data_IF_025318816631
#
_entry.id   IF_025318816631
#
_cell.length_a   1.000
_cell.length_b   1.000
_cell.length_c   1.000
_cell.angle_alpha   90.00
_cell.angle_beta   90.00
_cell.angle_gamma   90.00
#
_symmetry.space_group_name_H-M   'P 1'
#
loop_
_entity.id
_entity.type
_entity.pdbx_description
1 polymer ?
#
# COMPACT_ATOMS: atom_id res chain seq x y z
N UNK A 1 3.24 -18.10 -12.29
CA UNK A 1 3.49 -17.60 -11.10
C UNK A 1 3.01 -18.72 -9.85
N UNK A 2 1.36 -18.26 -9.79
CA UNK A 2 1.05 -19.45 -8.25
C UNK A 2 1.52 -20.80 -8.14
N UNK A 3 1.49 -21.49 -9.99
CA UNK A 3 2.04 -23.16 -10.16
C UNK A 3 3.01 -23.50 -9.82
N UNK A 4 3.87 -21.88 -10.23
CA UNK A 4 5.94 -22.05 -10.27
C UNK A 4 6.00 -22.09 -8.52
N UNK A 5 5.03 -21.18 -7.67
CA UNK A 5 5.64 -20.96 -6.36
C UNK A 5 5.11 -22.29 -5.56
N UNK A 6 4.22 -22.94 -5.88
CA UNK A 6 2.96 -24.05 -5.49
C UNK A 6 4.18 -25.43 -5.98
N UNK A 7 4.52 -25.28 -6.62
CA UNK A 7 6.07 -26.52 -7.51
C UNK A 7 7.09 -26.16 -6.20
N UNK A 8 7.68 -24.89 -5.93
CA UNK A 8 8.96 -25.11 -5.02
C UNK A 8 8.39 -26.13 -3.62
N UNK A 9 7.45 -26.24 -3.69
CA UNK A 9 6.85 -27.09 -2.28
C UNK A 9 6.70 -28.68 -2.62
N UNK A 10 6.36 -28.59 -3.53
CA UNK A 10 6.18 -30.10 -4.01
C UNK A 10 7.46 -31.31 -4.28
N UNK A 11 8.13 -30.45 -5.02
CA UNK A 11 9.70 -31.05 -5.53
C UNK A 11 10.65 -30.73 -4.15
N UNK A 12 11.30 -31.79 -4.01
CA UNK A 12 12.13 -31.29 -2.59
C UNK A 12 13.66 -30.75 -3.18
N UNK A 13 13.69 -31.36 -4.41
CA UNK A 13 15.09 -30.75 -4.57
C UNK A 13 15.06 -28.88 -4.87
N UNK A 14 13.95 -28.46 -5.12
CA UNK A 14 13.73 -26.99 -5.21
C UNK A 14 13.84 -26.20 -3.75
N UNK A 15 13.91 -26.96 -2.69
CA UNK A 15 14.20 -26.23 -1.27
C UNK A 15 15.33 -27.17 -0.31
N UNK A 16 16.16 -26.06 0.44
CA UNK A 16 16.99 -26.47 1.05
C UNK A 16 16.45 -27.60 1.80
N UNK A 17 17.55 -28.86 2.42
CA UNK A 17 17.08 -29.74 2.96
C UNK A 17 16.73 -29.10 4.52
N UNK A 18 15.63 -30.31 5.36
CA UNK A 18 14.68 -29.42 6.27
C UNK A 18 16.28 -29.39 7.44
N UNK A 19 16.09 -28.18 8.11
CA UNK A 19 17.63 -28.47 9.42
C UNK A 19 16.22 -26.72 10.40
N UNK A 20 16.94 -27.90 11.57
CA UNK A 20 16.39 -26.67 12.53
C UNK A 20 16.84 -25.24 12.83
N UNK A 21 16.21 -24.51 12.73
CA UNK A 21 16.24 -23.09 12.75
C UNK A 21 16.53 -22.38 13.92
N UNK A 22 16.68 -23.47 15.26
CA UNK A 22 16.90 -23.26 16.65
C UNK A 22 18.52 -23.83 16.49
N UNK A 23 19.44 -24.25 15.41
CA UNK A 23 20.61 -24.34 15.70
C UNK A 23 20.95 -23.72 14.06
N UNK A 24 21.56 -22.65 13.76
CA UNK A 24 21.63 -21.63 12.38
C UNK A 24 22.78 -22.21 11.74
N UNK A 25 23.91 -23.06 12.81
CA UNK A 25 24.91 -23.49 11.83
C UNK A 25 24.63 -24.44 11.38
N UNK A 26 23.78 -25.41 11.51
CA UNK A 26 23.37 -26.63 10.17
C UNK A 26 22.61 -25.64 9.22
N UNK A 27 21.80 -25.05 8.89
CA UNK A 27 21.06 -24.98 7.76
C UNK A 27 22.12 -23.96 6.82
N UNK A 28 21.56 -24.62 5.22
CA UNK A 28 22.09 -24.14 4.40
C UNK A 28 21.39 -23.00 3.65
N UNK A 29 22.05 -22.53 2.84
CA UNK A 29 21.26 -21.36 2.57
C UNK A 29 20.72 -21.56 0.63
N UNK A 30 19.75 -21.55 0.26
CA UNK A 30 19.43 -21.86 -0.86
C UNK A 30 20.28 -21.44 -1.78
N UNK A 31 20.16 -22.52 -2.83
CA UNK A 31 21.11 -22.29 -4.00
C UNK A 31 20.88 -21.88 -5.14
N UNK A 32 21.34 -20.76 -5.97
CA UNK A 32 21.45 -19.97 -6.70
C UNK A 32 19.96 -20.72 -7.68
N UNK A 33 19.64 -21.82 -8.23
CA UNK A 33 18.12 -22.34 -8.86
C UNK A 33 17.31 -21.99 -8.11
N UNK A 34 17.72 -22.55 -7.10
CA UNK A 34 16.08 -22.57 -6.07
C UNK A 34 15.66 -21.09 -5.66
N UNK A 35 16.70 -20.16 -5.06
CA UNK A 35 16.47 -18.90 -5.27
C UNK A 35 15.55 -18.22 -6.47
N UNK A 36 16.44 -17.89 -7.89
CA UNK A 36 15.86 -18.01 -9.29
C UNK A 36 14.62 -18.73 -9.45
N UNK A 37 14.39 -20.03 -9.17
CA UNK A 37 12.90 -20.20 -9.13
C UNK A 37 12.01 -19.61 -8.32
N UNK A 38 12.14 -18.95 -7.31
CA UNK A 38 11.14 -18.70 -6.21
C UNK A 38 10.97 -17.12 -6.63
N UNK A 39 11.95 -16.29 -7.59
CA UNK A 39 11.84 -15.19 -8.01
C UNK A 39 11.25 -15.31 -8.98
N UNK A 40 11.61 -15.96 -10.10
CA UNK A 40 10.35 -16.32 -11.38
C UNK A 40 8.57 -16.41 -10.90
N UNK A 41 8.79 -17.13 -9.79
CA UNK A 41 7.27 -17.70 -9.19
C UNK A 41 6.87 -16.00 -8.75
N UNK A 42 7.70 -15.29 -8.10
CA UNK A 42 7.03 -14.36 -7.52
C UNK A 42 7.30 -13.07 -8.58
N UNK A 43 7.58 -12.84 -9.89
CA UNK A 43 7.68 -11.93 -10.95
C UNK A 43 6.43 -12.47 -11.70
N UNK A 44 5.90 -13.49 -11.69
CA UNK A 44 4.75 -13.48 -13.29
C UNK A 44 3.61 -13.73 -11.89
N UNK A 45 4.07 -13.97 -10.87
CA UNK A 45 2.21 -13.46 -9.64
C UNK A 45 2.27 -12.14 -9.94
N UNK A 46 3.17 -11.33 -9.59
CA UNK A 46 3.29 -9.84 -9.80
C UNK A 46 2.94 -9.42 -10.98
N UNK A 47 3.58 -9.70 -12.28
CA UNK A 47 2.43 -9.72 -13.80
C UNK A 47 1.02 -9.69 -13.46
N UNK A 48 0.70 -11.06 -13.35
CA UNK A 48 -0.49 -11.33 -13.24
C UNK A 48 -1.57 -10.51 -12.45
N UNK A 49 -1.33 -10.68 -11.20
CA UNK A 49 -1.94 -9.48 -10.67
C UNK A 49 -2.61 -8.34 -10.91
N UNK A 50 -1.08 -7.90 -11.37
CA UNK A 50 -0.79 -6.29 -11.78
C UNK A 50 -1.76 -6.34 -13.03
N UNK A 51 -1.44 -7.06 -13.86
CA UNK A 51 -2.84 -7.06 -15.20
C UNK A 51 -4.07 -7.06 -15.22
N UNK A 52 -4.59 -8.36 -14.05
CA UNK A 52 -6.34 -8.75 -13.76
C UNK A 52 -6.11 -7.60 -12.80
N UNK A 53 -6.03 -7.14 -11.73
CA UNK A 53 -6.77 -6.28 -10.88
C UNK A 53 -7.17 -4.66 -11.47
N UNK A 54 -7.00 -4.41 -11.82
CA UNK A 54 -6.99 -2.79 -12.09
C UNK A 54 -8.70 -3.12 -13.47
N UNK A 55 -8.46 -4.57 -14.38
CA UNK A 55 -8.94 -4.25 -15.77
C UNK A 55 -10.50 -5.37 -15.35
N UNK A 56 -10.67 -6.18 -14.01
CA UNK A 56 -11.26 -7.15 -13.78
C UNK A 56 -12.75 -6.37 -13.28
N UNK A 57 -12.06 -4.99 -12.83
CA UNK A 57 -13.08 -4.45 -11.88
C UNK A 57 -13.69 -3.21 -13.10
N UNK A 58 -13.25 -2.84 -14.15
CA UNK A 58 -13.83 -2.29 -14.96
C UNK A 58 -14.30 -2.87 -15.63
N UNK A 59 -13.88 -4.00 -16.50
CA UNK A 59 -14.24 -4.92 -17.41
C UNK A 59 -15.78 -4.95 -17.03
N UNK A 60 -15.69 -5.75 -16.16
CA UNK A 60 -17.18 -6.21 -15.16
C UNK A 60 -18.02 -4.85 -14.90
N UNK A 61 -18.06 -3.82 -15.06
CA UNK A 61 -18.95 -2.47 -14.70
C UNK A 61 -18.81 -2.41 -16.22
N UNK A 62 -18.17 -2.33 -17.26
CA UNK A 62 -18.70 -2.27 -18.71
C UNK A 62 -19.70 -3.11 -19.04
N UNK A 63 -20.13 -4.38 -18.37
CA UNK A 63 -20.74 -5.45 -18.92
C UNK A 63 -22.38 -4.99 -18.43
N UNK A 64 -22.40 -4.22 -17.58
CA UNK A 64 -23.62 -3.77 -17.22
C UNK A 64 -23.74 -2.14 -17.58
N UNK A 65 -22.52 -1.51 -18.33
CA UNK A 65 -22.81 0.03 -18.73
C UNK A 65 -22.92 0.17 -20.34
N UNK A 66 -24.48 -1.06 -20.63
CA UNK A 66 -24.42 -1.11 -21.87
C UNK A 66 -25.86 0.24 -21.92
N UNK A 67 -26.43 0.86 -22.77
CA UNK A 67 -26.58 1.97 -23.40
C UNK A 67 -28.38 1.30 -23.46
N UNK A 68 -28.88 2.35 -22.93
CA UNK A 68 -30.74 2.14 -22.79
C UNK A 68 -31.30 1.36 -21.48
N UNK A 69 -30.73 0.95 -20.07
CA UNK A 69 -31.13 0.84 -19.24
C UNK A 69 -31.69 2.33 -18.39
N UNK A 70 -32.98 1.94 -18.13
CA UNK A 70 -33.03 3.14 -16.69
C UNK A 70 -32.80 3.03 -15.59
N UNK A 71 -32.56 2.11 -15.15
CA UNK A 71 -31.55 1.46 -13.94
C UNK A 71 -30.35 1.37 -13.69
N UNK A 72 -29.73 2.20 -14.33
CA UNK A 72 -28.35 1.65 -14.79
C UNK A 72 -27.94 2.12 -13.60
N UNK A 73 -27.75 3.27 -13.00
CA UNK A 73 -27.21 3.77 -11.54
C UNK A 73 -27.37 2.77 -10.67
N UNK A 74 -28.75 2.48 -10.46
CA UNK A 74 -28.81 1.23 -9.36
C UNK A 74 -27.61 0.25 -9.35
N UNK A 75 -28.33 -0.37 -10.63
CA UNK A 75 -27.76 -1.72 -10.91
C UNK A 75 -26.06 -1.74 -10.53
N UNK A 76 -25.74 -0.91 -11.01
CA UNK A 76 -24.11 -0.73 -10.70
C UNK A 76 -23.38 0.07 -9.74
N UNK A 77 -24.22 0.65 -8.64
CA UNK A 77 -24.19 0.71 -7.61
C UNK A 77 -24.19 -0.40 -6.95
N UNK A 78 -25.56 -1.31 -6.78
CA UNK A 78 -25.06 -2.83 -6.36
C UNK A 78 -23.99 -3.24 -7.04
N UNK A 79 -23.81 -3.63 -8.12
CA UNK A 79 -22.49 -4.58 -8.50
C UNK A 79 -21.49 -4.00 -7.94
N UNK A 80 -20.84 -2.64 -7.74
CA UNK A 80 -19.96 -1.75 -6.93
C UNK A 80 -19.85 -2.74 -5.32
N UNK A 81 -20.93 -2.65 -4.70
CA UNK A 81 -21.57 -2.84 -3.41
C UNK A 81 -21.22 -4.14 -3.09
N UNK A 82 -21.19 -5.30 -3.88
CA UNK A 82 -21.21 -6.55 -4.04
C UNK A 82 -19.88 -6.92 -4.34
N UNK A 83 -19.51 -6.16 -5.23
CA UNK A 83 -17.81 -6.59 -5.21
C UNK A 83 -16.97 -6.33 -4.18
N UNK A 84 -16.88 -5.02 -3.96
CA UNK A 84 -16.06 -4.65 -2.69
C UNK A 84 -16.59 -5.37 -1.56
N UNK A 85 -17.78 -6.01 -0.92
CA UNK A 85 -18.26 -6.84 0.20
C UNK A 85 -17.85 -8.29 -0.14
N UNK A 86 -17.59 -8.77 -1.50
CA UNK A 86 -17.15 -10.16 -1.68
C UNK A 86 -15.59 -10.26 -1.16
N UNK A 87 -15.25 -9.08 -1.84
CA UNK A 87 -13.54 -9.18 -1.92
C UNK A 87 -12.90 -9.14 -0.20
N UNK A 88 -13.70 -7.94 0.29
CA UNK A 88 -13.71 -7.98 1.74
C UNK A 88 -13.67 -9.24 2.30
N UNK A 89 -14.92 -10.30 2.50
CA UNK A 89 -15.18 -11.26 3.04
C UNK A 89 -13.74 -12.45 2.12
N UNK A 90 -13.46 -12.48 1.26
CA UNK A 90 -12.23 -13.03 0.73
C UNK A 90 -11.18 -13.28 1.65
N UNK A 91 -10.72 -11.65 1.52
CA UNK A 91 -9.35 -11.30 2.10
C UNK A 91 -9.53 -11.55 3.80
N UNK A 92 -10.68 -11.66 4.87
CA UNK A 92 -10.87 -12.25 5.88
C UNK A 92 -11.02 -13.55 6.09
N UNK A 93 -11.17 -14.28 4.98
CA UNK A 93 -11.23 -15.98 4.88
C UNK A 93 -9.91 -15.82 4.20
N UNK A 94 -8.61 -15.13 3.40
CA UNK A 94 -7.37 -15.37 3.37
C UNK A 94 -6.80 -15.54 4.81
N UNK A 95 -6.59 -14.15 5.18
CA UNK A 95 -6.19 -13.90 6.47
C UNK A 95 -6.44 -14.99 7.89
N UNK A 96 -7.29 -15.99 7.82
CA UNK A 96 -7.75 -16.40 9.12
C UNK A 96 -7.52 -18.19 8.70
N UNK A 97 -8.55 -18.52 7.88
CA UNK A 97 -8.43 -20.15 7.20
C UNK A 97 -7.45 -20.56 5.97
N UNK A 98 -6.97 -19.95 5.08
CA UNK A 98 -5.94 -19.79 4.33
C UNK A 98 -4.59 -20.12 5.13
N UNK A 99 -4.54 -18.78 5.96
CA UNK A 99 -3.13 -19.16 6.99
C UNK A 99 -3.31 -19.88 7.66
N UNK A 100 -4.25 -20.20 8.54
CA UNK A 100 -4.68 -21.71 9.15
C UNK A 100 -4.07 -22.55 8.42
N UNK A 101 -4.61 -23.07 7.39
CA UNK A 101 -4.22 -24.33 6.68
C UNK A 101 -2.48 -23.89 6.42
N UNK A 102 -1.86 -22.89 5.82
CA UNK A 102 -0.27 -22.66 6.02
C UNK A 102 -0.02 -23.63 6.86
N UNK A 103 -0.41 -22.71 8.24
CA UNK A 103 0.61 -23.30 9.26
C UNK A 103 0.41 -24.30 9.82
N UNK A 104 -0.79 -24.83 9.73
CA UNK A 104 -0.80 -25.94 10.46
C UNK A 104 -0.70 -27.70 9.16
N UNK A 105 -1.41 -27.47 7.89
CA UNK A 105 -0.90 -28.92 7.15
C UNK A 105 0.21 -27.99 5.62
N UNK A 106 0.51 -27.40 6.22
CA UNK A 106 1.53 -26.96 5.57
C UNK A 106 1.79 -25.85 4.43
N UNK A 107 2.88 -25.50 3.63
CA UNK A 107 2.58 -24.67 1.96
C UNK A 107 2.35 -25.50 1.43
N UNK A 108 2.45 -26.66 1.06
CA UNK A 108 2.50 -27.72 -0.03
C UNK A 108 0.55 -27.66 -0.16
N UNK A 109 -0.69 -27.54 0.85
CA UNK A 109 -1.58 -27.66 0.85
C UNK A 109 -2.07 -25.99 0.47
N UNK A 110 -1.64 -25.14 1.26
CA UNK A 110 -2.30 -23.94 1.57
C UNK A 110 -1.31 -23.31 0.70
N UNK A 111 -0.69 -23.15 -0.29
CA UNK A 111 -0.68 -22.91 -1.97
C UNK A 111 -1.10 -23.60 -3.49
N UNK A 112 -1.71 -24.85 -2.70
CA UNK A 112 -2.33 -25.68 -3.79
C UNK A 112 -3.77 -24.95 -3.69
N UNK A 113 -4.51 -24.75 -2.63
CA UNK A 113 -5.55 -24.20 -2.81
C UNK A 113 -5.77 -22.83 -3.85
N UNK A 114 -5.15 -21.54 -3.49
CA UNK A 114 -5.45 -20.48 -4.78
C UNK A 114 -4.76 -20.97 -6.02
N UNK A 115 -3.87 -21.97 -6.11
CA UNK A 115 -3.82 -22.29 -7.74
C UNK A 115 -4.85 -23.12 -8.26
N UNK A 116 -6.18 -24.07 -7.48
CA UNK A 116 -7.03 -24.48 -7.83
C UNK A 116 -8.40 -23.25 -8.14
N UNK A 117 -8.38 -22.46 -6.87
CA UNK A 117 -9.28 -21.51 -6.94
C UNK A 117 -9.21 -20.93 -8.24
N UNK A 118 -7.76 -20.35 -8.54
CA UNK A 118 -7.34 -19.33 -10.05
C UNK A 118 -8.04 -20.04 -11.40
N UNK A 119 -7.05 -21.71 -11.26
CA UNK A 119 -7.65 -22.26 -12.52
C UNK A 119 -9.18 -22.21 -12.63
N UNK A 120 -9.97 -22.29 -11.40
CA UNK A 120 -11.65 -22.36 -11.88
C UNK A 120 -11.84 -21.03 -12.11
N UNK A 121 -11.14 -20.03 -11.61
CA UNK A 121 -11.77 -18.39 -12.19
C UNK A 121 -11.64 -18.44 -13.49
N UNK A 122 -10.08 -18.86 -13.65
CA UNK A 122 -9.69 -18.81 -15.17
C UNK A 122 -10.53 -19.52 -16.15
N UNK A 123 -10.95 -20.73 -16.26
CA UNK A 123 -11.96 -21.78 -16.64
C UNK A 123 -12.98 -20.84 -16.78
N UNK A 124 -13.54 -20.31 -15.82
CA UNK A 124 -14.95 -19.73 -16.12
C UNK A 124 -15.18 -18.60 -16.93
N UNK A 125 -14.00 -18.12 -16.77
CA UNK A 125 -13.85 -16.42 -17.37
C UNK A 125 -13.41 -16.79 -18.83
N UNK A 126 -13.01 -17.98 -19.67
CA UNK A 126 -12.72 -18.58 -20.66
C UNK A 126 -14.16 -18.87 -21.33
N UNK A 127 -14.92 -19.46 -20.52
CA UNK A 127 -15.91 -20.17 -21.14
C UNK A 127 -16.80 -19.31 -21.14
N UNK A 128 -17.34 -18.56 -20.63
CA UNK A 128 -18.31 -17.13 -20.61
C UNK A 128 -17.31 -16.02 -21.96
N UNK A 129 -16.55 -16.11 -22.09
CA UNK A 129 -16.06 -15.23 -23.85
C UNK A 129 -17.26 -14.87 -24.45
N UNK A 130 -17.97 -16.08 -25.27
CA UNK A 130 -19.25 -15.40 -25.64
C UNK A 130 -20.36 -14.50 -25.51
N UNK A 131 -20.35 -15.18 -23.86
CA UNK A 131 -21.11 -13.35 -23.59
C UNK A 131 -20.51 -12.30 -23.45
N UNK A 132 -19.82 -12.04 -23.04
CA UNK A 132 -19.04 -10.43 -23.47
C UNK A 132 -19.53 -9.53 -24.34
N UNK A 133 -19.41 -8.55 -23.88
CA UNK A 133 -19.96 -7.42 -24.24
C UNK A 133 -18.32 -6.28 -24.53
N UNK A 134 -17.47 -6.01 -25.79
CA UNK A 134 -16.64 -5.78 -26.25
C UNK A 134 -16.63 -4.33 -26.18
N UNK A 135 -16.23 -3.45 -25.45
CA UNK A 135 -15.76 -2.05 -25.45
C UNK A 135 -14.82 -1.81 -26.56
N UNK A 136 -15.08 -0.56 -27.20
CA UNK A 136 -13.98 -0.04 -28.22
C UNK A 136 -12.84 0.47 -27.73
N UNK A 137 -11.42 0.26 -28.13
CA UNK A 137 -10.30 0.88 -27.56
C UNK A 137 -10.29 2.33 -27.62
N UNK A 138 -10.30 2.87 -26.33
CA UNK A 138 -9.91 4.41 -26.51
C UNK A 138 -8.06 4.69 -26.60
N UNK A 139 -8.09 5.61 -27.42
CA UNK A 139 -6.81 6.03 -27.50
C UNK A 139 -5.47 6.26 -25.90
N UNK A 140 -4.43 5.75 -26.05
CA UNK A 140 -3.43 5.63 -24.97
C UNK A 140 -3.28 7.30 -24.24
N UNK A 141 -3.70 7.19 -23.15
CA UNK A 141 -3.91 9.01 -22.24
C UNK A 141 -2.10 9.13 -21.77
N UNK A 142 -0.83 7.73 -21.99
CA UNK A 142 0.43 7.89 -21.81
C UNK A 142 0.99 8.88 -23.20
N UNK A 143 0.52 8.02 -24.58
CA UNK A 143 0.98 8.77 -25.63
C UNK A 143 0.57 9.93 -26.12
N UNK A 144 -0.64 10.61 -25.40
CA UNK A 144 -1.05 12.31 -24.91
C UNK A 144 -0.21 12.83 -24.21
N UNK A 145 0.34 12.60 -23.12
CA UNK A 145 1.03 13.01 -22.31
C UNK A 145 2.61 12.85 -22.78
N UNK A 146 3.13 12.23 -23.57
CA UNK A 146 4.23 12.34 -23.94
C UNK A 146 4.21 13.58 -25.48
N UNK A 147 3.02 13.49 -26.26
CA UNK A 147 2.32 14.45 -27.38
C UNK A 147 2.70 16.10 -26.76
N UNK A 148 2.27 16.05 -25.54
CA UNK A 148 2.08 17.41 -24.94
C UNK A 148 3.17 17.91 -24.53
N UNK A 149 4.16 17.35 -23.88
CA UNK A 149 5.70 17.57 -23.76
C UNK A 149 6.16 18.01 -24.78
N UNK A 150 6.44 16.88 -25.95
CA UNK A 150 7.17 17.08 -27.06
C UNK A 150 6.50 18.56 -28.04
N UNK A 151 5.68 18.57 -27.67
CA UNK A 151 4.86 20.03 -28.25
C UNK A 151 4.98 21.15 -27.72
N UNK A 152 4.93 21.02 -26.33
CA UNK A 152 5.04 22.04 -25.76
C UNK A 152 6.47 22.57 -25.89
N UNK A 153 7.42 21.51 -25.53
CA UNK A 153 8.69 21.75 -26.26
C UNK A 153 9.34 22.39 -27.16
N UNK A 154 8.80 21.33 -28.35
CA UNK A 154 8.73 22.68 -29.62
C UNK A 154 8.46 24.15 -29.64
N UNK A 155 7.49 24.01 -29.32
CA UNK A 155 6.84 25.35 -29.02
C UNK A 155 7.02 26.56 -28.67
N UNK A 156 8.38 26.31 -27.35
CA UNK A 156 8.67 26.71 -26.42
C UNK A 156 9.32 28.36 -26.83
N UNK A 157 9.36 28.60 -27.81
CA UNK A 157 9.37 30.13 -28.53
C UNK A 157 8.04 30.84 -28.64
N UNK A 158 6.91 30.03 -28.97
CA UNK A 158 5.55 31.32 -29.49
C UNK A 158 5.27 31.60 -28.02
N UNK A 159 5.30 32.84 -28.66
CA UNK A 159 4.04 33.71 -27.04
C UNK A 159 2.88 32.86 -27.55
N UNK A 160 2.33 33.34 -26.14
CA UNK A 160 0.80 32.94 -25.70
C UNK A 160 0.23 34.39 -25.78
N UNK A 161 -1.47 34.24 -26.54
CA UNK A 161 -2.11 34.57 -27.13
C UNK A 161 -3.04 35.37 -25.60
N UNK A 162 -2.80 36.92 -25.47
CA UNK A 162 -3.51 37.43 -24.35
C UNK A 162 -5.25 37.56 -24.85
N UNK A 163 -5.70 36.92 -26.20
CA UNK A 163 -7.26 37.01 -26.45
C UNK A 163 -7.78 36.51 -25.69
N UNK A 164 -9.02 36.70 -25.69
CA UNK A 164 -10.63 36.41 -24.67
C UNK A 164 -11.10 35.34 -25.29
N UNK A 165 -11.11 34.93 -26.74
CA UNK A 165 -11.26 34.38 -27.82
C UNK A 165 -11.47 32.63 -27.86
N UNK A 166 -10.13 32.22 -27.30
CA UNK A 166 -9.42 30.85 -27.35
C UNK A 166 -9.65 30.39 -28.61
N UNK A 167 -9.96 31.04 -29.69
CA UNK A 167 -9.52 30.50 -31.05
C UNK A 167 -8.45 29.93 -31.50
N UNK A 168 -7.36 30.48 -30.96
CA UNK A 168 -6.29 29.76 -31.38
C UNK A 168 -5.88 28.60 -30.69
N UNK A 169 -6.66 27.91 -29.76
CA UNK A 169 -6.28 26.53 -29.53
C UNK A 169 -7.29 25.98 -29.87
N UNK A 170 -6.35 24.51 -30.48
CA UNK A 170 -6.80 23.51 -30.95
C UNK A 170 -8.15 22.59 -30.26
N UNK A 171 -9.65 22.97 -30.27
CA UNK A 171 -10.47 22.07 -29.32
C UNK A 171 -10.93 21.02 -30.17
N UNK A 172 -11.62 20.00 -29.35
CA UNK A 172 -11.73 18.84 -29.63
C UNK A 172 -13.05 18.42 -29.39
N UNK A 173 -13.90 18.75 -28.20
CA UNK A 173 -15.01 18.88 -27.82
C UNK A 173 -15.31 19.90 -26.50
N UNK A 174 -16.51 20.26 -26.39
CA UNK A 174 -16.89 21.16 -25.79
C UNK A 174 -16.43 21.94 -24.36
N UNK A 175 -16.01 21.22 -23.35
CA UNK A 175 -15.51 21.49 -21.71
C UNK A 175 -14.47 22.52 -21.64
N UNK A 176 -13.59 22.88 -22.37
CA UNK A 176 -12.60 23.94 -21.61
C UNK A 176 -12.43 24.79 -23.32
N UNK A 177 -13.02 26.06 -22.74
CA UNK A 177 -12.71 27.22 -23.74
C UNK A 177 -11.31 27.75 -24.16
N UNK A 178 -10.79 27.91 -22.73
CA UNK A 178 -9.34 28.21 -22.57
C UNK A 178 -8.52 27.33 -21.36
N UNK A 179 -7.30 26.89 -21.82
CA UNK A 179 -6.55 25.84 -21.28
C UNK A 179 -6.29 27.50 -19.42
N UNK A 180 -6.25 26.70 -18.79
CA UNK A 180 -6.22 27.06 -17.37
C UNK A 180 -4.42 27.72 -17.26
N UNK A 181 -4.60 29.08 -16.43
CA UNK A 181 -3.37 29.84 -16.45
C UNK A 181 -2.35 28.67 -15.36
N UNK A 182 -2.30 27.83 -14.62
CA UNK A 182 -1.81 27.05 -14.19
C UNK A 182 -0.77 26.61 -14.99
N UNK A 183 0.29 26.04 -14.54
CA UNK A 183 1.38 25.88 -15.50
C UNK A 183 1.26 26.46 -17.05
N UNK A 184 1.73 27.75 -18.09
CA UNK A 184 1.06 28.40 -18.89
C UNK A 184 2.33 27.65 -19.83
N UNK A 185 3.00 27.25 -19.52
CA UNK A 185 4.14 26.97 -20.84
C UNK A 185 3.43 25.58 -21.22
N UNK A 186 2.86 24.54 -20.74
CA UNK A 186 1.98 23.50 -21.52
C UNK A 186 1.25 24.13 -22.17
N UNK A 187 0.40 25.06 -22.06
CA UNK A 187 -0.30 26.17 -23.24
C UNK A 187 -0.24 25.87 -24.25
N UNK A 188 1.08 26.50 -24.80
CA UNK A 188 2.13 26.30 -25.99
C UNK A 188 1.38 24.59 -27.15
N UNK A 189 1.91 23.66 -26.14
CA UNK A 189 1.03 22.93 -27.02
C UNK A 189 -0.51 22.65 -27.77
N UNK A 190 -0.94 23.40 -27.54
CA UNK A 190 -2.18 23.78 -28.11
C UNK A 190 -2.46 25.10 -29.17
N UNK A 191 -1.67 25.50 -28.95
CA UNK A 191 -1.61 26.96 -30.14
C UNK A 191 -1.83 26.57 -31.54
N UNK A 192 -2.55 26.86 -32.21
CA UNK A 192 -3.01 26.48 -33.79
C UNK A 192 -1.92 27.53 -34.64
N UNK A 193 -0.42 26.86 -34.76
CA UNK A 193 0.11 27.69 -35.65
C UNK A 193 -0.35 27.98 -37.23
N UNK A 194 -0.97 29.40 -37.83
CA UNK A 194 -1.42 29.70 -38.50
C UNK A 194 -1.10 29.11 -40.66
N UNK A 195 0.56 28.46 -40.50
CA UNK A 195 1.18 28.21 -41.29
C UNK A 195 1.28 26.62 -41.89
N UNK A 196 0.35 25.91 -41.73
CA UNK A 196 0.27 24.84 -42.15
C UNK A 196 -0.99 24.12 -42.51
N UNK A 197 -1.27 24.02 -43.71
CA UNK A 197 -2.70 23.29 -44.58
C UNK A 197 -3.27 22.12 -43.36
N UNK A 198 -4.50 22.52 -42.57
CA UNK A 198 -5.07 21.76 -41.70
C UNK A 198 -5.65 20.70 -42.57
N UNK A 199 -5.43 19.49 -43.49
CA UNK A 199 -6.15 18.67 -43.59
C UNK A 199 -6.18 17.54 -42.98
N UNK A 200 -4.46 17.32 -42.23
CA UNK A 200 -4.43 16.04 -41.08
C UNK A 200 -3.97 16.67 -39.80
N UNK A 201 -4.72 16.40 -39.06
CA UNK A 201 -4.38 16.86 -37.17
C UNK A 201 -3.22 16.03 -37.04
N UNK A 202 -2.06 15.82 -37.04
CA UNK A 202 -0.98 14.82 -36.82
C UNK A 202 -1.07 15.69 -34.98
N UNK A 203 -1.04 14.22 -34.09
CA UNK A 203 -1.36 14.74 -32.31
C UNK A 203 0.31 14.77 -32.24
N UNK A 204 0.88 14.63 -32.71
CA UNK A 204 2.46 15.30 -32.43
C UNK A 204 2.99 16.70 -33.29
N UNK A 205 2.01 17.05 -33.70
CA UNK A 205 2.23 18.57 -33.98
C UNK A 205 1.79 19.59 -33.34
N UNK A 206 0.06 19.09 -33.14
CA UNK A 206 -0.80 19.91 -32.42
C UNK A 206 -1.55 19.33 -31.20
N UNK A 207 -1.42 19.58 -29.78
CA UNK A 207 -2.52 18.49 -28.98
C UNK A 207 -3.51 19.74 -28.76
N UNK A 208 -4.32 18.84 -27.82
CA UNK A 208 -5.91 20.03 -27.69
C UNK A 208 -5.54 20.20 -26.50
N UNK A 209 -6.77 21.09 -26.29
CA UNK A 209 -7.30 21.55 -24.87
C UNK A 209 -7.43 20.76 -23.74
N UNK A 210 -7.92 19.71 -23.70
CA UNK A 210 -8.07 18.87 -23.16
C UNK A 210 -7.17 17.95 -22.33
N UNK A 211 -6.44 17.30 -23.56
CA UNK A 211 -4.95 16.23 -23.49
C UNK A 211 -4.18 17.74 -22.59
N UNK A 212 -3.62 18.90 -23.11
CA UNK A 212 -3.22 20.00 -21.79
C UNK A 212 -3.37 19.72 -20.59
N UNK A 213 -4.37 19.86 -20.21
CA UNK A 213 -5.42 19.80 -18.95
C UNK A 213 -5.51 18.81 -18.68
N UNK A 214 -5.39 17.52 -18.84
CA UNK A 214 -4.62 16.44 -18.15
C UNK A 214 -3.81 16.48 -17.54
N UNK A 215 -2.62 16.65 -18.66
CA UNK A 215 -1.21 16.63 -17.92
C UNK A 215 -0.95 17.57 -16.81
N UNK A 216 -1.75 18.79 -16.76
CA UNK A 216 -1.53 19.67 -15.91
C UNK A 216 -2.18 19.17 -14.75
N UNK A 217 -3.75 18.54 -14.64
CA UNK A 217 -4.07 17.97 -13.55
C UNK A 217 -3.30 16.75 -12.90
N UNK A 218 -2.34 15.80 -13.88
CA UNK A 218 -1.05 15.52 -13.38
C UNK A 218 -0.44 16.21 -11.95
N UNK A 219 0.87 16.59 -13.06
CA UNK A 219 1.51 17.75 -12.42
C UNK A 219 0.66 18.49 -11.17
N UNK A 220 -0.43 18.87 -10.95
CA UNK A 220 -0.91 19.18 -9.32
C UNK A 220 -0.84 18.18 -8.66
N UNK A 221 -1.74 17.31 -8.85
CA UNK A 221 -1.64 15.85 -7.78
C UNK A 221 -0.36 15.09 -7.07
N UNK A 222 0.52 15.40 -8.15
CA UNK A 222 2.01 14.61 -7.64
C UNK A 222 1.97 15.18 -6.14
N UNK A 223 2.34 16.25 -5.78
CA UNK A 223 2.94 16.73 -4.65
C UNK A 223 2.20 16.03 -3.44
N UNK A 224 1.08 16.04 -3.28
CA UNK A 224 0.32 15.05 -2.58
C UNK A 224 0.25 13.93 -2.79
N UNK A 225 0.29 13.08 -3.77
CA UNK A 225 0.76 11.72 -3.97
C UNK A 225 1.88 11.24 -3.47
N UNK A 226 2.97 12.04 -3.40
CA UNK A 226 4.33 11.54 -2.82
C UNK A 226 4.54 11.84 -1.26
N UNK A 227 3.78 12.76 -1.26
CA UNK A 227 3.99 12.65 0.88
C UNK A 227 2.99 11.53 1.13
N UNK A 228 1.71 10.96 0.33
CA UNK A 228 1.30 9.57 0.56
C UNK A 228 2.37 8.01 0.39
N UNK A 229 3.54 8.36 -0.16
CA UNK A 229 4.21 7.12 -0.29
C UNK A 229 4.75 6.91 1.22
N UNK A 230 5.03 8.11 1.86
CA UNK A 230 5.37 7.46 3.14
C UNK A 230 4.80 6.92 4.05
N UNK A 231 2.78 6.63 3.73
CA UNK A 231 2.58 5.86 4.90
C UNK A 231 2.65 4.40 4.48
N UNK A 232 3.13 4.09 2.97
CA UNK A 232 3.25 2.51 2.54
C UNK A 232 4.71 2.62 3.04
N UNK A 233 5.85 3.45 3.28
CA UNK A 233 6.93 3.15 3.61
C UNK A 233 6.68 2.52 4.96
N UNK A 234 6.44 3.13 6.04
CA UNK A 234 6.05 2.73 7.74
C UNK A 234 5.27 1.67 7.29
N UNK A 235 4.37 1.13 6.28
CA UNK A 235 3.64 0.18 6.35
C UNK A 235 4.38 -1.30 5.72
N UNK A 236 5.10 -0.85 5.31
CA UNK A 236 6.29 -1.79 4.33
C UNK A 236 6.91 -3.14 5.02
N UNK A 237 6.38 -2.74 6.53
CA UNK A 237 7.17 -4.14 7.32
C UNK A 237 6.34 -5.37 7.77
N UNK A 238 5.80 -5.47 6.67
CA UNK A 238 4.25 -6.95 6.84
C UNK A 238 5.19 -8.39 7.87
N UNK A 239 6.20 -8.53 7.15
CA UNK A 239 7.25 -9.69 7.86
C UNK A 239 7.60 -8.98 9.39
N UNK A 240 7.90 -7.91 9.88
CA UNK A 240 8.27 -7.65 10.95
C UNK A 240 7.35 -7.99 12.26
N UNK A 241 5.71 -7.76 11.88
CA UNK A 241 4.94 -8.13 13.19
C UNK A 241 4.44 -9.44 13.47
N UNK A 242 4.84 -10.46 12.06
CA UNK A 242 5.05 -12.03 11.57
C UNK A 242 6.07 -12.64 12.57
N UNK A 243 7.25 -11.80 12.65
CA UNK A 243 8.28 -12.16 13.48
C UNK A 243 8.23 -12.15 14.70
N UNK A 244 7.32 -10.35 15.33
CA UNK A 244 6.85 -10.50 16.50
C UNK A 244 6.27 -11.09 17.16
N UNK A 245 5.30 -11.74 16.67
CA UNK A 245 3.90 -13.07 16.70
C UNK A 245 4.47 -13.79 16.81
N UNK A 246 5.88 -14.72 16.28
CA UNK A 246 6.67 -15.99 16.71
C UNK A 246 7.00 -16.45 17.58
N UNK A 247 7.55 -14.79 18.60
CA UNK A 247 8.25 -15.26 19.76
C UNK A 247 7.18 -14.76 20.81
N UNK A 248 6.02 -14.55 20.79
CA UNK A 248 5.02 -13.74 21.17
C UNK A 248 4.11 -15.09 21.77
N UNK A 249 3.11 -14.98 22.97
CA UNK A 249 2.17 -15.91 23.23
C UNK A 249 1.05 -16.28 22.73
N UNK A 250 0.60 -16.65 21.53
CA UNK A 250 -0.80 -16.59 20.93
C UNK A 250 -1.60 -17.42 20.74
N UNK A 251 -1.60 -17.63 22.16
CA UNK A 251 -2.94 -18.60 22.83
C UNK A 251 -4.16 -17.74 23.40
N UNK A 252 -5.34 -18.24 22.72
CA UNK A 252 -6.44 -17.16 22.70
C UNK A 252 -7.06 -18.02 23.98
N UNK A 253 -7.40 -19.57 23.90
CA UNK A 253 -7.98 -20.26 25.15
C UNK A 253 -6.85 -21.37 24.79
N UNK A 254 -7.24 -22.75 25.96
CA UNK A 254 -6.05 -23.80 26.20
C UNK A 254 -5.76 -24.14 24.91
N UNK A 255 -6.94 -24.31 23.65
CA UNK A 255 -7.04 -25.03 22.43
C UNK A 255 -6.56 -24.33 21.76
N UNK A 256 -6.61 -23.11 21.25
CA UNK A 256 -6.49 -22.48 19.73
C UNK A 256 -5.41 -21.37 20.09
N UNK A 257 -4.42 -21.34 19.25
CA UNK A 257 -3.80 -20.71 18.42
C UNK A 257 -4.24 -19.75 17.73
N UNK A 258 -3.80 -18.33 17.59
CA UNK A 258 -3.65 -17.34 16.26
C UNK A 258 -2.18 -18.00 15.92
N UNK A 259 -2.71 -18.03 14.41
CA UNK A 259 -1.53 -18.29 13.01
C UNK A 259 -0.97 -16.93 13.06
N UNK A 260 0.59 -16.74 12.93
CA UNK A 260 1.24 -15.73 13.11
C UNK A 260 1.32 -14.62 12.14
N UNK A 261 0.83 -15.02 11.20
CA UNK A 261 0.04 -14.21 10.07
C UNK A 261 -1.22 -13.73 10.15
N UNK A 262 -1.92 -14.32 10.74
CA UNK A 262 -2.66 -13.76 11.34
C UNK A 262 -3.56 -12.41 11.88
N UNK A 263 -2.41 -11.76 12.46
CA UNK A 263 -2.83 -10.65 13.52
C UNK A 263 -3.06 -9.69 12.27
N UNK A 264 -2.75 -9.34 10.60
CA UNK A 264 -3.06 -8.89 9.80
C UNK A 264 -4.61 -8.13 9.82
N UNK A 265 -5.36 -9.44 10.10
CA UNK A 265 -6.88 -9.43 9.99
C UNK A 265 -7.22 -8.20 10.60
N UNK A 266 -7.08 -7.99 11.81
CA UNK A 266 -7.04 -6.95 12.98
C UNK A 266 -7.51 -5.16 12.01
N UNK A 267 -6.30 -5.10 11.06
CA UNK A 267 -6.13 -3.86 9.90
C UNK A 267 -7.23 -4.11 8.87
N UNK A 268 -7.58 -4.91 8.55
CA UNK A 268 -8.61 -5.20 7.97
C UNK A 268 -9.87 -4.72 8.70
N UNK A 269 -10.27 -5.35 9.54
CA UNK A 269 -11.57 -4.92 10.40
C UNK A 269 -11.70 -4.20 10.65
N UNK A 270 -10.25 -3.33 11.06
CA UNK A 270 -10.56 -1.83 11.53
C UNK A 270 -10.54 -1.21 10.44
N UNK A 271 -10.44 -1.42 8.93
CA UNK A 271 -10.39 -0.71 8.00
C UNK A 271 -12.15 -0.86 7.56
N UNK A 272 -12.79 -1.93 7.78
CA UNK A 272 -13.98 -1.88 7.70
C UNK A 272 -15.04 -1.22 8.82
N UNK A 273 -14.58 -0.99 10.28
CA UNK A 273 -15.34 -0.44 11.04
C UNK A 273 -15.09 0.92 11.18
N UNK A 274 -14.46 1.04 10.58
CA UNK A 274 -13.98 2.44 10.09
C UNK A 274 -14.58 3.45 8.92
N UNK A 275 -15.20 2.41 7.89
CA UNK A 275 -16.07 3.14 6.55
C UNK A 275 -17.25 2.76 7.32
N UNK A 276 -17.77 2.03 7.53
CA UNK A 276 -19.03 1.76 8.39
C UNK A 276 -19.50 3.00 9.81
N UNK A 277 -18.25 3.32 10.53
CA UNK A 277 -18.42 4.43 11.51
C UNK A 277 -18.71 5.79 10.51
N UNK A 278 -17.80 6.19 9.25
CA UNK A 278 -18.20 7.10 8.78
C UNK A 278 -19.13 7.11 8.13
N UNK A 279 -19.45 6.31 7.35
CA UNK A 279 -21.02 6.34 6.41
C UNK A 279 -21.84 6.64 7.07
N UNK A 280 -22.62 5.91 8.64
CA UNK A 280 -23.32 5.55 9.07
C UNK A 280 -23.65 6.36 10.48
N UNK A 281 -22.46 7.33 10.83
CA UNK A 281 -22.72 8.06 12.53
C UNK A 281 -21.76 9.30 12.08
N UNK A 282 -20.53 9.02 11.50
CA UNK A 282 -19.62 10.36 11.19
C UNK A 282 -20.41 11.28 10.34
N UNK A 283 -20.73 11.04 9.13
CA UNK A 283 -21.73 12.23 7.59
C UNK A 283 -23.15 12.45 8.77
N UNK A 284 -24.01 11.63 9.08
CA UNK A 284 -25.18 11.90 9.56
C UNK A 284 -25.24 13.15 10.65
N UNK A 285 -23.98 12.91 11.79
CA UNK A 285 -23.61 13.34 12.86
C UNK A 285 -23.41 14.69 12.34
N UNK A 286 -22.55 14.83 11.45
CA UNK A 286 -21.85 16.37 11.10
C UNK A 286 -23.06 16.65 10.08
N UNK A 287 -23.50 16.53 9.06
CA UNK A 287 -24.94 16.82 8.10
C UNK A 287 -25.59 17.34 9.22
N UNK A 288 -26.20 16.84 10.61
CA UNK A 288 -27.07 17.19 11.56
C UNK A 288 -27.11 18.29 12.01
N UNK A 289 -25.46 18.53 12.41
CA UNK A 289 -24.66 19.66 13.37
C UNK A 289 -24.90 20.77 12.48
N UNK A 290 -24.77 20.37 10.95
CA UNK A 290 -24.25 21.70 10.13
C UNK A 290 -25.82 22.28 9.59
N UNK A 291 -26.67 21.29 9.60
CA UNK A 291 -27.94 21.52 9.13
C UNK A 291 -27.81 21.40 7.77
N UNK A 292 -26.87 20.71 7.00
CA UNK A 292 -26.28 20.51 5.50
C UNK A 292 -25.65 19.41 5.33
N UNK A 293 -25.70 18.82 4.47
CA UNK A 293 -25.02 17.53 3.59
C UNK A 293 -23.37 18.35 4.01
N UNK A 294 -22.75 17.34 4.82
CA UNK A 294 -21.53 17.70 5.34
C UNK A 294 -20.49 16.37 5.26
N UNK A 295 -19.23 16.45 5.08
CA UNK A 295 -18.42 15.71 4.60
C UNK A 295 -16.97 16.10 5.19
N UNK A 296 -16.14 15.44 6.28
CA UNK A 296 -15.03 15.36 6.73
C UNK A 296 -13.92 15.87 5.43
N UNK A 297 -13.19 17.05 5.27
CA UNK A 297 -12.07 17.51 4.32
C UNK A 297 -10.89 16.18 4.22
N UNK A 298 -11.24 15.88 2.34
CA UNK A 298 -10.72 14.95 1.84
C UNK A 298 -8.99 15.33 2.77
N UNK A 299 -8.77 16.35 2.24
CA UNK A 299 -7.03 16.58 2.44
C UNK A 299 -6.80 16.57 4.32
N UNK A 300 -7.69 16.65 4.97
CA UNK A 300 -7.86 16.40 6.56
C UNK A 300 -7.85 14.95 6.78
N UNK A 301 -8.52 14.34 5.95
CA UNK A 301 -8.64 12.42 6.31
C UNK A 301 -7.18 11.82 5.61
N UNK A 302 -6.99 12.34 5.07
CA UNK A 302 -5.47 11.85 4.00
C UNK A 302 -4.26 12.21 5.02
N UNK A 303 -3.97 13.53 6.06
CA UNK A 303 -3.11 13.78 7.05
C UNK A 303 -3.07 13.19 8.20
N UNK A 304 -4.63 12.96 8.85
CA UNK A 304 -5.16 12.20 9.96
C UNK A 304 -4.23 10.87 9.51
N UNK A 305 -4.72 9.84 8.28
CA UNK A 305 -3.95 9.12 8.60
C UNK A 305 -2.56 8.96 8.09
N UNK A 306 -1.50 9.74 7.83
CA UNK A 306 -0.54 10.05 7.65
C UNK A 306 -0.30 10.06 9.59
N UNK A 307 -0.51 10.88 10.19
CA UNK A 307 -0.77 11.11 11.95
C UNK A 307 -0.90 9.51 12.35
N UNK A 308 -1.70 8.97 12.17
CA UNK A 308 -2.18 7.60 12.77
C UNK A 308 -0.93 6.45 12.34
N UNK A 309 -0.32 6.75 11.15
CA UNK A 309 0.78 6.02 10.78
C UNK A 309 2.22 6.32 11.61
N UNK A 310 2.36 7.05 11.84
CA UNK A 310 3.30 7.76 12.94
C UNK A 310 3.06 7.33 14.37
N UNK A 311 2.13 7.44 15.30
CA UNK A 311 1.44 6.77 16.29
C UNK A 311 1.61 5.13 16.07
N UNK A 312 1.16 4.67 15.41
CA UNK A 312 0.83 3.39 14.82
C UNK A 312 2.52 2.49 15.01
N UNK A 313 3.47 3.46 14.60
CA UNK A 313 4.92 2.90 14.01
C UNK A 313 5.49 2.96 15.46
N UNK A 314 5.30 4.49 16.12
CA UNK A 314 5.60 4.57 17.80
C UNK A 314 5.34 3.09 18.78
N UNK A 315 3.77 2.73 18.56
CA UNK A 315 3.30 1.74 19.59
C UNK A 315 3.93 0.46 19.00
N UNK A 316 4.39 0.33 17.87
CA UNK A 316 5.31 -1.01 17.36
C UNK A 316 6.51 -0.61 18.30
N UNK A 317 7.69 0.04 18.35
CA UNK A 317 8.53 0.41 19.09
C UNK A 317 8.54 0.24 20.21
N UNK A 318 7.46 0.68 20.78
CA UNK A 318 7.35 0.58 22.25
C UNK A 318 6.73 -0.89 22.82
N UNK A 319 6.04 -1.50 22.05
CA UNK A 319 5.91 -3.01 22.09
C UNK A 319 6.97 -3.92 22.07
N UNK A 320 7.66 -3.35 20.89
CA UNK A 320 9.25 -4.20 20.62
C UNK A 320 10.10 -4.23 21.42
N UNK A 321 10.17 -2.88 22.32
CA UNK A 321 11.13 -2.42 23.46
C UNK A 321 10.42 -3.22 24.58
N UNK A 322 9.63 -3.63 25.19
CA UNK A 322 8.83 -4.39 25.89
C UNK A 322 8.95 -5.73 25.82
N UNK A 323 8.59 -6.60 24.33
CA UNK A 323 9.06 -7.58 24.35
C UNK A 323 10.50 -8.12 24.55
N UNK A 324 11.58 -6.88 24.24
CA UNK A 324 13.06 -7.54 24.19
C UNK A 324 13.20 -7.49 25.05
N UNK A 325 13.12 -6.64 26.58
CA UNK A 325 13.09 -6.40 27.51
C UNK A 325 12.78 -7.84 28.41
N UNK A 326 11.76 -8.60 28.33
CA UNK A 326 10.88 -9.80 28.72
C UNK A 326 12.00 -10.31 28.49
N UNK A 327 12.28 -10.68 27.15
CA UNK A 327 13.28 -11.68 26.08
C UNK A 327 14.58 -11.65 27.26
N UNK A 328 15.18 -10.85 27.21
CA UNK A 328 16.49 -10.83 28.37
C UNK A 328 16.45 -11.33 29.43
N UNK A 329 15.24 -11.29 30.18
CA UNK A 329 15.43 -11.88 31.68
C UNK A 329 14.78 -12.64 31.67
N UNK A 330 13.77 -13.30 30.33
CA UNK A 330 13.70 -15.14 30.44
C UNK A 330 15.06 -15.75 29.89
N UNK A 331 16.43 -14.64 29.45
CA UNK A 331 17.41 -15.44 29.08
C UNK A 331 17.30 -15.99 27.20
N UNK A 332 16.63 -15.62 27.02
CA UNK A 332 16.04 -15.75 25.10
C UNK A 332 16.61 -15.04 24.44
N UNK A 333 17.95 -14.02 24.47
CA UNK A 333 18.75 -13.80 23.67
C UNK A 333 19.32 -14.40 22.51
N UNK A 334 19.36 -15.62 22.78
CA UNK A 334 20.36 -16.37 21.68
C UNK A 334 19.19 -17.56 20.99
N UNK A 335 17.61 -17.37 21.62
CA UNK A 335 17.15 -18.62 21.11
C UNK A 335 16.15 -17.42 20.34
N UNK A 336 16.28 -17.54 18.83
CA UNK A 336 15.22 -16.92 17.34
C UNK A 336 13.74 -17.60 17.97
N UNK A 337 13.70 -18.55 17.97
CA UNK A 337 12.49 -19.27 18.43
C UNK A 337 11.93 -19.50 19.86
N UNK A 338 12.39 -18.79 20.71
CA UNK A 338 11.98 -18.45 22.15
C UNK A 338 10.70 -17.78 21.79
N UNK A 339 9.52 -18.38 22.59
CA UNK A 339 8.36 -17.81 23.15
C UNK A 339 8.71 -16.89 24.59
N UNK A 340 8.65 -15.70 24.62
CA UNK A 340 8.35 -14.73 25.87
C UNK A 340 7.43 -14.62 26.08
N UNK A 341 6.85 -14.80 27.95
CA UNK A 341 5.66 -14.62 28.76
C UNK A 341 5.07 -13.60 28.37
N UNK A 342 4.59 -13.23 27.02
CA UNK A 342 3.63 -11.80 26.55
C UNK A 342 2.71 -12.15 25.80
N UNK A 343 1.64 -12.05 25.95
CA UNK A 343 0.60 -11.87 25.13
C UNK A 343 1.10 -11.67 23.67
N UNK A 344 0.95 -12.13 22.30
CA UNK A 344 0.67 -11.49 21.13
C UNK A 344 -0.35 -10.38 21.05
N UNK A 345 -1.50 -10.18 21.94
CA UNK A 345 -2.83 -9.47 21.79
C UNK A 345 -2.03 -7.88 22.04
N UNK A 346 -0.83 -7.69 22.66
CA UNK A 346 -0.29 -6.42 22.19
C UNK A 346 0.29 -6.06 20.61
N UNK A 347 0.50 -6.87 19.64
CA UNK A 347 0.54 -7.02 18.52
C UNK A 347 -0.95 -5.49 17.78
N UNK A 348 -2.03 -6.03 18.98
CA UNK A 348 -3.53 -5.58 18.08
C UNK A 348 -3.58 -4.02 18.36
N UNK A 349 -3.44 -3.21 18.94
CA UNK A 349 -3.05 -2.27 18.71
C UNK A 349 -2.58 -1.29 17.77
N UNK A 350 -0.97 -1.94 17.24
CA UNK A 350 -0.74 -1.26 16.06
C UNK A 350 -1.04 -1.78 15.38
N UNK A 351 -1.86 -2.98 14.96
CA UNK A 351 -2.61 -3.18 13.75
C UNK A 351 -4.04 -2.54 13.20
N UNK A 352 -4.64 -1.89 14.77
CA UNK A 352 -5.75 -1.33 14.35
C UNK A 352 -5.09 0.24 14.09
N UNK A 353 -4.10 0.85 14.98
CA UNK A 353 -3.85 2.40 14.38
C UNK A 353 -3.74 2.45 12.79
N UNK A 354 -2.81 1.14 12.40
CA UNK A 354 -1.96 0.73 10.91
C UNK A 354 -3.73 0.74 9.82
N UNK A 355 -4.43 0.30 10.32
CA UNK A 355 -5.99 -0.02 9.88
C UNK A 355 -6.62 0.85 9.71
N UNK A 356 -6.61 1.85 10.65
CA UNK A 356 -7.19 3.75 10.63
C UNK A 356 -6.78 4.08 9.45
N UNK A 357 -5.03 4.47 9.66
CA UNK A 357 -4.27 4.88 8.96
C UNK A 357 -4.74 4.85 7.28
N UNK A 358 -4.82 3.82 7.27
CA UNK A 358 -4.76 3.31 5.61
C UNK A 358 -6.01 3.44 5.41
N UNK A 359 -7.67 3.22 5.80
CA UNK A 359 -8.63 3.26 5.83
C UNK A 359 -9.06 4.83 5.39
N UNK A 360 -8.01 5.44 6.38
CA UNK A 360 -8.56 7.06 6.47
C UNK A 360 -7.83 7.56 5.05
N UNK A 361 -6.39 7.22 4.29
CA UNK A 361 -5.47 7.57 3.37
C UNK A 361 -6.13 7.19 2.15
N UNK A 362 -6.20 5.83 2.05
CA UNK A 362 -7.06 5.19 0.91
C UNK A 362 -7.56 5.73 0.08
N UNK A 363 -9.14 5.79 0.61
CA UNK A 363 -10.37 6.08 0.59
C UNK A 363 -10.10 7.84 0.42
N UNK A 364 -8.98 8.50 1.14
CA UNK A 364 -9.17 10.30 0.53
C UNK A 364 -8.44 10.68 -0.23
N UNK A 365 -7.55 9.24 -0.56
CA UNK A 365 -6.52 9.86 -1.77
C UNK A 365 -7.09 9.30 -3.11
N UNK A 366 -8.03 8.38 -3.04
CA UNK A 366 -8.89 7.88 -4.30
C UNK A 366 -10.17 9.17 -4.74
N UNK A 367 -10.66 9.53 -3.41
CA UNK A 367 -11.27 10.61 -3.66
C UNK A 367 -11.08 11.73 -3.89
N UNK A 368 -9.73 12.21 -3.50
CA UNK A 368 -9.20 13.17 -4.18
C UNK A 368 -8.43 13.47 -5.51
N UNK A 369 -8.36 12.14 -5.88
CA UNK A 369 -7.86 11.92 -7.44
C UNK A 369 -8.78 12.26 -8.50
N UNK A 370 -10.04 11.61 -8.05
CA UNK A 370 -11.15 11.35 -8.68
C UNK A 370 -11.53 13.08 -8.81
N UNK A 371 -11.99 14.16 -7.80
CA UNK A 371 -11.88 15.33 -7.72
C UNK A 371 -11.10 16.16 -8.79
N UNK A 372 -9.93 16.06 -8.83
CA UNK A 372 -9.08 17.07 -9.66
C UNK A 372 -8.34 16.20 -10.84
N UNK A 373 -9.01 15.26 -11.23
CA UNK A 373 -8.56 14.67 -12.30
C UNK A 373 -10.25 14.58 -13.51
N UNK A 374 -10.03 14.96 -14.82
CA UNK A 374 -10.76 14.96 -15.44
C UNK A 374 -11.23 13.53 -15.33
N UNK A 375 -12.83 13.15 -16.37
CA UNK A 375 -13.15 11.84 -16.12
C UNK A 375 -12.79 11.04 -17.24
N UNK A 376 -11.95 11.60 -18.09
CA UNK A 376 -10.85 10.26 -19.20
C UNK A 376 -9.83 10.02 -18.17
N UNK A 377 -9.27 10.44 -17.46
CA UNK A 377 -8.22 10.36 -16.17
C UNK A 377 -8.90 9.52 -15.05
N UNK A 378 -10.31 8.35 -14.97
CA UNK A 378 -10.93 7.71 -13.69
C UNK A 378 -9.37 6.74 -13.84
N UNK A 379 -9.22 6.11 -14.67
CA UNK A 379 -7.98 4.93 -14.61
C UNK A 379 -6.53 4.91 -13.66
N UNK A 380 -6.32 6.45 -14.30
CA UNK A 380 -4.82 7.01 -13.52
C UNK A 380 -5.31 7.34 -11.72
N UNK A 381 -6.56 7.90 -11.39
CA UNK A 381 -6.95 8.00 -10.38
C UNK A 381 -6.74 6.69 -9.76
N UNK A 382 -7.41 5.61 -10.40
CA UNK A 382 -7.45 4.32 -9.05
C UNK A 382 -6.02 3.76 -9.02
N UNK A 383 -4.97 3.76 -10.35
CA UNK A 383 -3.65 3.44 -10.44
C UNK A 383 -2.92 4.48 -9.76
N UNK A 384 -2.97 5.48 -9.43
CA UNK A 384 -1.78 6.35 -8.74
C UNK A 384 -1.80 5.70 -7.49
N UNK A 385 -2.55 5.12 -6.62
CA UNK A 385 -2.36 5.04 -5.29
C UNK A 385 -1.35 3.60 -5.04
N UNK A 386 -1.69 2.83 -5.88
CA UNK A 386 -1.43 1.33 -6.23
C UNK A 386 0.44 1.73 -6.77
N UNK A 387 0.24 2.58 -7.44
CA UNK A 387 2.22 3.37 -7.90
C UNK A 387 2.90 3.85 -6.74
N UNK A 388 1.98 4.44 -6.24
CA UNK A 388 2.67 4.89 -4.64
C UNK A 388 2.92 4.18 -3.67
N UNK A 389 2.33 3.09 -3.57
CA UNK A 389 2.47 2.11 -2.75
C UNK A 389 3.67 0.73 -3.10
N UNK A 390 3.96 1.21 -4.25
CA UNK A 390 5.03 0.41 -5.21
C UNK A 390 5.97 0.61 -4.44
N UNK A 391 6.38 2.30 -4.97
CA UNK A 391 7.08 3.40 -4.27
C UNK A 391 7.52 3.01 -2.69
N UNK A 392 6.63 3.25 -2.69
CA UNK A 392 7.10 2.61 -0.94
C UNK A 392 7.38 1.47 -0.47
N UNK A 393 6.80 0.52 -0.93
CA UNK A 393 7.54 -0.72 -0.70
C UNK A 393 8.87 -1.04 -1.05
N UNK A 394 9.57 -0.17 -2.47
CA UNK A 394 10.49 -0.32 -2.77
C UNK A 394 11.42 0.69 -2.18
N UNK A 395 11.20 2.04 -1.59
CA UNK A 395 11.76 2.75 -0.88
C UNK A 395 12.01 2.50 0.53
N UNK A 396 11.42 1.87 1.00
CA UNK A 396 11.49 0.64 2.50
C UNK A 396 12.43 -0.18 2.65
N UNK A 397 12.95 -0.97 1.22
CA UNK A 397 13.34 -2.35 1.44
C UNK A 397 14.79 -1.32 1.01
N UNK A 398 14.99 -0.45 0.20
CA UNK A 398 16.48 0.42 0.67
C UNK A 398 16.66 0.54 2.18
N UNK A 399 15.45 1.33 2.38
CA UNK A 399 16.08 2.10 3.42
C UNK A 399 16.80 0.84 4.74
N UNK A 400 15.66 -0.15 4.66
CA UNK A 400 15.85 -1.36 5.84
C UNK A 400 17.75 -2.33 5.30
N UNK A 401 17.64 -2.24 3.68
CA UNK A 401 19.33 -2.54 3.68
C UNK A 401 20.22 -1.82 4.01
N UNK A 402 20.11 0.06 3.62
CA UNK A 402 20.67 0.85 4.12
C UNK A 402 21.54 0.70 5.35
N UNK A 403 19.81 0.89 6.16
CA UNK A 403 20.41 0.29 7.71
C UNK A 403 21.41 -0.66 8.09
N UNK A 404 20.37 -2.22 7.49
CA UNK A 404 21.83 -3.08 7.70
C UNK A 404 23.19 -2.94 7.90
N UNK A 405 23.62 -2.11 6.37
CA UNK A 405 25.04 -1.93 6.04
C UNK A 405 25.71 -0.90 6.95
N UNK A 406 24.85 0.11 7.83
CA UNK A 406 25.14 1.57 8.22
C UNK A 406 25.41 0.57 9.48
N UNK A 407 24.22 -0.03 10.46
CA UNK A 407 24.60 -0.68 11.51
C UNK A 407 25.48 -1.28 11.85
N UNK A 408 25.96 -2.24 10.62
CA UNK A 408 26.75 -3.51 10.71
C UNK A 408 28.14 -3.08 11.07
N UNK A 409 28.65 -1.60 10.59
CA UNK A 409 30.02 -1.27 10.18
C UNK A 409 30.81 -1.34 11.19
N UNK A 410 30.36 -1.56 12.67
CA UNK A 410 31.41 -0.85 13.95
C UNK A 410 31.60 -2.52 14.68
N UNK A 411 31.19 -3.73 13.65
CA UNK A 411 31.57 -5.05 14.83
C UNK A 411 30.21 -5.35 15.33
N UNK A 412 29.16 -4.27 15.83
CA UNK A 412 28.07 -4.37 15.85
C UNK A 412 27.05 -5.33 15.47
N UNK A 413 25.78 -5.72 16.61
CA UNK A 413 24.98 -6.40 15.87
C UNK A 413 23.64 -5.43 14.88
N UNK A 414 23.74 -5.79 13.56
CA UNK A 414 22.43 -4.63 12.72
C UNK A 414 21.14 -4.83 13.86
N UNK A 415 20.57 -3.81 13.21
CA UNK A 415 18.86 -2.84 13.87
C UNK A 415 18.18 -4.09 13.21
N UNK A 416 18.48 -4.77 12.56
CA UNK A 416 17.65 -5.36 11.44
C UNK A 416 18.41 -7.07 11.67
N UNK A 417 18.61 -7.47 12.52
CA UNK A 417 19.18 -9.10 12.67
C UNK A 417 17.72 -9.78 12.27
N UNK A 418 18.56 -11.29 11.66
CA UNK A 418 17.88 -12.32 11.39
C UNK A 418 16.85 -13.20 13.19
N UNK A 419 17.93 -12.93 14.06
CA UNK A 419 17.59 -13.13 15.49
C UNK A 419 16.74 -11.46 15.79
N UNK A 420 15.33 -11.90 16.14
CA UNK A 420 14.59 -10.60 16.96
C UNK A 420 14.89 -10.39 18.13
N UNK A 421 15.76 -11.18 18.75
CA UNK A 421 15.94 -10.68 20.35
C UNK A 421 16.98 -10.21 20.25
N UNK A 422 17.90 -10.21 19.54
CA UNK A 422 19.52 -9.69 19.18
C UNK A 422 18.95 -8.02 18.60
N UNK A 423 18.12 -7.99 17.34
CA UNK A 423 17.65 -7.66 16.70
C UNK A 423 17.10 -6.04 17.60
N UNK A 424 17.44 -4.65 17.00
CA UNK A 424 16.73 -3.21 17.44
C UNK A 424 16.10 -2.67 16.61
N UNK A 425 14.82 -3.20 16.49
CA UNK A 425 14.02 -3.11 15.72
C UNK A 425 13.13 -1.91 16.60
N UNK A 426 13.03 -1.60 17.66
CA UNK A 426 12.50 -0.35 18.23
C UNK A 426 13.49 0.88 17.86
N UNK A 427 14.78 0.54 18.03
CA UNK A 427 15.58 1.83 17.28
C UNK A 427 15.06 2.17 15.66
N UNK A 428 14.56 1.02 14.93
CA UNK A 428 13.72 2.09 13.28
C UNK A 428 12.94 2.36 13.68
N UNK A 429 11.92 1.92 15.02
CA UNK A 429 10.68 2.34 14.84
C UNK A 429 10.98 3.82 15.13
N UNK A 430 11.79 4.07 15.82
CA UNK A 430 11.94 5.84 16.74
C UNK A 430 12.68 6.59 15.64
N UNK A 431 13.75 6.06 14.76
CA UNK A 431 14.59 6.64 13.99
C UNK A 431 15.93 7.28 14.76
N UNK A 432 16.91 7.49 13.80
CA UNK A 432 18.15 7.92 14.73
C UNK A 432 17.64 8.86 15.90
N UNK A 433 16.55 9.94 15.74
CA UNK A 433 16.51 10.79 16.89
C UNK A 433 15.94 10.96 17.85
N UNK A 434 15.92 9.65 18.29
CA UNK A 434 15.48 9.24 19.89
C UNK A 434 16.59 9.12 20.58
N UNK A 435 17.17 9.87 21.28
CA UNK A 435 18.55 9.65 22.28
C UNK A 435 18.09 9.04 23.76
N UNK A 436 19.00 7.75 23.16
CA UNK A 436 18.95 6.26 24.33
C UNK A 436 17.91 6.79 25.31
N UNK A 437 18.93 7.54 26.25
CA UNK A 437 18.45 8.36 27.62
C UNK A 437 16.76 9.02 27.73
N UNK A 438 16.28 8.87 26.99
CA UNK A 438 14.66 9.15 26.64
C UNK A 438 13.78 8.11 26.90
N UNK A 439 14.43 6.98 26.53
CA UNK A 439 13.89 5.49 27.17
C UNK A 439 14.10 4.92 28.47
N UNK A 440 15.65 5.42 28.21
CA UNK A 440 16.36 4.47 29.61
C UNK A 440 16.20 5.41 30.98
N UNK A 441 15.78 6.74 30.91
CA UNK A 441 14.75 7.44 32.16
C UNK A 441 13.66 7.19 32.91
N UNK A 442 12.90 5.59 32.36
CA UNK A 442 12.15 5.43 33.34
C UNK A 442 12.47 3.99 33.44
N UNK A 443 14.18 3.50 34.09
CA UNK A 443 14.74 3.04 34.57
C UNK A 443 15.14 3.01 36.13
N UNK A 444 15.75 4.36 35.88
CA UNK A 444 16.27 5.28 37.53
C UNK A 444 15.35 5.46 38.41
N UNK A 445 13.95 5.47 38.19
CA UNK A 445 12.85 6.14 39.19
C UNK A 445 12.84 4.05 40.02
N UNK A 446 12.55 3.31 39.38
CA UNK A 446 12.43 2.41 40.26
C UNK A 446 13.28 1.66 41.04
N UNK A 447 14.83 2.14 41.16
CA UNK A 447 15.12 1.35 42.34
C UNK A 447 15.69 2.24 43.28
N UNK A 448 14.87 1.79 44.60
CA UNK A 448 14.43 2.71 45.27
C UNK A 448 16.21 2.17 46.39
N UNK A 449 16.98 3.36 46.64
CA UNK A 449 17.88 3.06 46.96
C UNK A 449 17.39 4.26 48.54
N UNK A 450 17.58 2.83 49.39
CA UNK A 450 17.17 3.14 51.38
C UNK A 450 18.57 3.76 51.35
N UNK A 451 18.19 4.47 52.46
CA UNK A 451 20.16 5.06 53.54
C UNK A 451 21.14 5.49 52.86
N UNK A 452 21.81 6.29 53.76
CA UNK A 452 21.31 7.04 54.71
C UNK A 452 22.76 8.71 54.72
N UNK A 453 22.29 9.52 55.41
CA UNK A 453 23.14 10.78 55.17
C UNK A 453 24.43 10.96 55.65
N UNK A 454 25.28 11.56 54.86
CA UNK A 454 26.23 12.47 55.68
C UNK A 454 27.27 12.83 55.01
N UNK A 455 27.12 14.21 55.05
CA UNK A 455 28.48 15.10 55.03
C UNK A 455 29.11 16.04 53.86
N UNK A 456 28.32 17.51 53.98
CA UNK A 456 29.17 18.56 53.54
C UNK A 456 30.74 18.35 53.33
N UNK A 457 30.98 19.36 52.23
CA UNK A 457 32.02 19.49 52.06
C UNK A 457 32.64 20.22 50.97
N UNK A 458 32.39 21.66 50.75
CA UNK A 458 32.77 22.81 50.18
C UNK A 458 34.15 22.41 49.00
N UNK A 459 34.15 22.75 47.82
CA UNK A 459 34.64 23.67 47.16
C UNK A 459 34.27 23.51 45.64
#
# INVERSE_FOLDING_TARGET
>A
GMILLWLTTMIPDTKPPPCDARLPHSCISATFPQKALLFWAFAFMSIGAGGVRPCSLAFGADQINVKDNPKRGRVLESFFGWYYSTALMAVLIAYTVLVYIQEHYGWRVGFGIPVILMFFSTFVFVVAYPLYYKMKVEKSLFTSFCQVISVAWKNRKLELPDSVDGSWYNKNDANFIKPSDKLRYLNKACILCKSENMTTKDPWTICTVDQVEELKALFKVMPLWSSCIMLSVLMSQITFPVMQASTMDRHITSGFEIPKASFSFFSIVTIMIWVILYDRAIIPILSKIQGKPAYINVKLRIGAGLVFSIIATVVVGLVEHIRKNKAIEDGLLNNPQGVVKMSAMWLIPQHVLYGLADGLNIIGQIEFYYHEFPKSMSSIASALYLLGSAFGHLLASTLISLVDDLTKRDGEESWVSTNINRAHYDNWAYGPCVDRRVVEADKTSDSGDEHDPQQFGVL
#
